data_IF_127641482667
#
_entry.id   IF_127641482667
#
_cell.length_a   1.000
_cell.length_b   1.000
_cell.length_c   1.000
_cell.angle_alpha   90.00
_cell.angle_beta   90.00
_cell.angle_gamma   90.00
#
_symmetry.space_group_name_H-M   'P 1'
#
loop_
_entity.id
_entity.type
_entity.pdbx_description
1 polymer ?
#
# COMPACT_ATOMS: atom_id res chain seq x y z
N UNK A 1 13.83 2.13 -5.93
CA UNK A 1 14.42 0.83 -7.01
C UNK A 1 15.20 1.74 -7.48
N UNK A 2 16.24 1.00 -8.55
CA UNK A 2 16.44 1.15 -9.59
C UNK A 2 15.62 1.58 -10.93
N UNK A 3 15.67 2.26 -11.63
CA UNK A 3 14.90 2.35 -12.72
C UNK A 3 15.43 2.27 -13.88
N UNK A 4 15.40 1.03 -14.89
CA UNK A 4 16.45 1.24 -15.53
C UNK A 4 15.68 1.93 -17.23
N UNK A 5 14.57 2.70 -17.53
CA UNK A 5 14.17 3.59 -18.24
C UNK A 5 14.55 4.85 -18.07
N UNK A 6 14.36 5.37 -16.41
CA UNK A 6 14.89 6.58 -16.06
C UNK A 6 16.36 6.72 -15.45
N UNK A 7 16.87 5.33 -15.57
CA UNK A 7 18.29 5.14 -15.52
C UNK A 7 18.68 6.01 -14.20
N UNK A 8 18.23 6.00 -12.99
CA UNK A 8 18.30 6.24 -12.37
C UNK A 8 17.46 5.64 -10.59
N UNK A 9 17.98 5.79 -9.25
CA UNK A 9 17.07 5.08 -8.22
C UNK A 9 16.15 6.01 -8.23
N UNK A 10 14.92 5.71 -8.00
CA UNK A 10 13.79 7.04 -7.86
C UNK A 10 13.39 5.90 -6.35
N UNK A 11 11.82 6.92 -5.82
CA UNK A 11 11.20 6.34 -5.35
C UNK A 11 9.95 5.33 -5.66
N UNK A 12 8.95 5.06 -4.89
CA UNK A 12 8.39 4.00 -6.00
C UNK A 12 7.09 4.20 -5.58
N UNK A 13 5.72 3.52 -6.24
CA UNK A 13 4.37 3.63 -5.62
C UNK A 13 4.41 1.89 -5.69
N UNK A 14 3.82 1.68 -4.47
CA UNK A 14 3.21 0.02 -4.55
C UNK A 14 1.58 0.42 -4.99
N UNK A 15 1.49 -0.41 -5.91
CA UNK A 15 0.13 -1.01 -6.29
C UNK A 15 -0.23 -2.42 -6.55
N UNK A 16 -1.06 -2.77 -5.89
CA UNK A 16 -1.62 -4.10 -5.85
C UNK A 16 -2.21 -4.69 -7.31
N UNK A 17 -1.30 -5.87 -7.48
CA UNK A 17 -1.36 -6.35 -8.32
C UNK A 17 -2.11 -7.77 -8.71
N UNK A 18 -2.22 -8.42 -7.60
CA UNK A 18 -3.18 -9.36 -7.21
C UNK A 18 -3.61 -9.67 -5.51
N UNK A 19 -5.11 -9.78 -5.63
CA UNK A 19 -5.17 -11.11 -4.28
C UNK A 19 -5.42 -12.39 -4.44
N UNK A 20 -4.61 -12.96 -3.71
CA UNK A 20 -5.00 -14.45 -3.54
C UNK A 20 -5.24 -14.58 -2.27
N UNK A 21 -5.94 -16.14 -1.97
CA UNK A 21 -6.42 -16.61 -0.86
C UNK A 21 -5.20 -16.72 0.30
N UNK A 22 -4.11 -16.60 0.34
CA UNK A 22 -2.90 -16.75 1.33
C UNK A 22 -2.15 -15.54 1.54
N UNK A 23 -1.78 -15.08 0.06
CA UNK A 23 -1.37 -13.17 -0.22
C UNK A 23 -2.14 -12.33 -0.96
N UNK A 24 -1.00 -11.26 -1.29
CA UNK A 24 -1.40 -10.08 -1.55
C UNK A 24 -0.36 -9.85 -2.71
N UNK A 25 0.07 -9.72 -3.68
CA UNK A 25 1.02 -9.74 -4.83
C UNK A 25 0.85 -7.44 -5.14
N UNK A 26 2.20 -6.94 -4.91
CA UNK A 26 2.22 -5.93 -5.44
C UNK A 26 2.98 -5.27 -6.34
N UNK A 27 3.06 -4.69 -7.56
CA UNK A 27 3.69 -4.35 -8.18
C UNK A 27 4.41 -3.18 -7.48
N UNK A 28 5.37 -2.28 -8.43
CA UNK A 28 6.61 -1.52 -7.62
C UNK A 28 6.76 -0.53 -8.92
N UNK A 29 5.62 0.46 -8.85
CA UNK A 29 6.53 1.12 -10.31
C UNK A 29 7.22 2.21 -10.03
N UNK A 30 7.51 2.94 -10.90
CA UNK A 30 8.47 4.03 -11.09
C UNK A 30 7.59 5.31 -10.68
N UNK A 31 8.02 6.26 -9.83
CA UNK A 31 7.17 7.70 -9.44
C UNK A 31 7.26 8.47 -10.67
N UNK A 32 8.25 8.41 -11.13
CA UNK A 32 8.94 9.23 -12.55
C UNK A 32 8.06 8.99 -13.76
N UNK A 33 8.35 7.77 -14.25
CA UNK A 33 7.86 6.83 -15.69
C UNK A 33 6.67 6.18 -15.87
N UNK A 34 6.46 4.97 -14.41
CA UNK A 34 5.30 4.32 -14.62
C UNK A 34 5.52 3.04 -14.62
N UNK A 35 6.78 2.92 -14.61
CA UNK A 35 7.64 1.49 -15.30
C UNK A 35 7.42 0.45 -13.75
N UNK A 36 6.94 -0.71 -14.20
CA UNK A 36 7.37 -2.00 -13.32
C UNK A 36 9.08 -2.08 -12.81
N UNK A 37 8.86 -2.05 -11.75
CA UNK A 37 10.81 -1.81 -11.35
C UNK A 37 11.07 -3.08 -10.19
N UNK A 38 9.59 -3.84 -9.69
CA UNK A 38 9.80 -4.88 -8.81
C UNK A 38 8.48 -5.24 -8.62
N UNK A 39 8.51 -6.35 -7.83
CA UNK A 39 7.23 -7.14 -6.82
C UNK A 39 7.30 -7.32 -5.71
N UNK A 40 6.50 -7.25 -4.90
CA UNK A 40 6.68 -7.07 -3.31
C UNK A 40 5.22 -8.19 -3.03
N UNK A 41 5.31 -9.23 -2.13
CA UNK A 41 4.35 -10.00 -1.78
C UNK A 41 4.78 -9.69 0.20
N UNK A 42 2.90 -10.15 -0.06
CA UNK A 42 2.52 -9.80 1.45
C UNK A 42 1.34 -11.43 1.89
N UNK A 43 2.41 -11.71 2.74
CA UNK A 43 1.16 -13.25 3.20
C UNK A 43 0.25 -12.59 3.92
N UNK A 44 -0.98 -13.31 4.50
CA UNK A 44 -2.17 -13.06 4.90
C UNK A 44 -1.99 -12.70 6.76
N UNK A 45 -0.59 -13.14 7.31
CA UNK A 45 0.00 -13.31 8.03
C UNK A 45 0.59 -11.82 8.64
N UNK A 46 1.24 -11.34 7.60
CA UNK A 46 2.21 -10.17 7.97
C UNK A 46 1.21 -8.73 7.30
N UNK A 47 0.23 -8.78 7.06
CA UNK A 47 -1.26 -7.66 6.73
C UNK A 47 -2.05 -8.18 7.87
N UNK A 48 -2.45 -8.97 8.39
CA UNK A 48 -3.03 -8.83 10.20
C UNK A 48 -2.32 -8.36 10.93
N UNK A 49 -1.06 -8.57 11.05
CA UNK A 49 0.03 -7.73 12.20
C UNK A 49 0.50 -6.61 11.70
N UNK A 50 0.28 -5.92 10.37
CA UNK A 50 -0.01 -4.38 10.16
C UNK A 50 -0.80 -3.94 10.65
N UNK A 51 -2.42 -4.16 10.40
CA UNK A 51 -3.46 -4.15 10.45
C UNK A 51 -3.83 -3.99 12.43
N UNK A 52 -3.06 -4.93 12.83
CA UNK A 52 -3.00 -4.85 14.41
C UNK A 52 -2.60 -3.54 14.73
N UNK A 53 -1.69 -3.71 14.17
CA UNK A 53 -0.53 -2.53 14.61
C UNK A 53 -0.31 -1.50 14.64
N UNK A 54 -1.36 -0.68 13.67
CA UNK A 54 -2.74 0.51 13.02
C UNK A 54 -3.02 1.17 14.86
N UNK A 55 -2.41 2.73 14.62
CA UNK A 55 -3.08 3.40 15.49
C UNK A 55 -4.40 2.98 15.54
N UNK A 56 -5.41 2.80 16.67
CA UNK A 56 -6.76 2.88 16.28
C UNK A 56 -7.13 4.26 16.02
N UNK A 57 -7.12 4.58 14.91
CA UNK A 57 -7.85 5.84 14.16
C UNK A 57 -8.86 5.90 15.14
N UNK A 58 -8.92 6.73 16.27
CA UNK A 58 -10.48 6.80 17.11
C UNK A 58 -11.86 7.12 15.92
N UNK A 59 -12.45 5.91 16.21
CA UNK A 59 -13.64 6.44 15.00
C UNK A 59 -14.53 7.43 15.40
N UNK A 60 -14.24 8.47 14.53
CA UNK A 60 -14.63 10.01 15.26
C UNK A 60 -16.19 9.73 14.87
N UNK A 61 -16.65 9.52 15.78
CA UNK A 61 -18.95 9.41 15.80
C UNK A 61 -19.06 10.75 15.43
N UNK A 62 -18.99 10.66 14.28
CA UNK A 62 -19.86 12.00 13.83
C UNK A 62 -20.91 12.49 14.67
N UNK A 63 -20.81 13.74 15.33
CA UNK A 63 -21.57 14.41 16.68
C UNK A 63 -22.55 14.78 15.43
N UNK A 64 -24.24 14.35 15.67
CA UNK A 64 -25.07 14.98 14.94
C UNK A 64 -25.13 16.35 15.75
N UNK A 65 -25.31 17.04 15.13
CA UNK A 65 -25.87 18.63 14.97
C UNK A 65 -27.39 18.49 15.88
N UNK A 66 -27.30 19.09 17.21
CA UNK A 66 -28.62 18.86 18.51
C UNK A 66 -29.09 20.22 17.20
N UNK A 67 -29.91 20.71 16.32
CA UNK A 67 -30.85 22.02 16.34
C UNK A 67 -31.88 21.89 17.04
N UNK A 68 -32.18 22.94 18.27
CA UNK A 68 -33.43 22.94 18.96
C UNK A 68 -33.18 24.86 19.21
#
# INVERSE_FOLDING_TARGET
>A
LYCEKCRATTPVREKLLLVLPDREIFDYLCTECGSSVGQREVTAGEKMMAEAMQPRRQRRVPLKPQIH
#
